data_IF_718760829603
#
_entry.id   IF_718760829603
#
_cell.length_a   1.000
_cell.length_b   1.000
_cell.length_c   1.000
_cell.angle_alpha   90.00
_cell.angle_beta   90.00
_cell.angle_gamma   90.00
#
_symmetry.space_group_name_H-M   'P 1'
#
loop_
_entity.id
_entity.type
_entity.pdbx_description
1 polymer ?
#
# COMPACT_ATOMS: atom_id res chain seq x y z
N UNK A 1 2.70 15.44 38.89
CA UNK A 1 1.99 14.43 38.43
C UNK A 1 2.40 14.22 36.81
N UNK A 2 2.13 12.56 36.70
CA UNK A 2 3.09 12.71 35.27
C UNK A 2 2.45 13.14 34.07
N UNK A 3 3.27 13.95 33.10
CA UNK A 3 3.03 14.54 31.72
C UNK A 3 2.83 12.67 31.22
N UNK A 4 1.96 12.17 30.88
CA UNK A 4 2.58 10.84 30.10
C UNK A 4 2.65 10.88 28.83
N UNK A 5 3.46 10.22 28.24
CA UNK A 5 4.23 10.07 27.02
C UNK A 5 3.23 9.59 26.18
N UNK A 6 2.01 8.90 26.55
CA UNK A 6 1.01 8.28 25.58
C UNK A 6 0.13 9.52 25.29
N UNK A 7 0.36 10.99 25.63
CA UNK A 7 -0.49 12.31 24.86
C UNK A 7 -0.39 12.79 24.24
N UNK A 8 1.36 12.39 23.56
CA UNK A 8 2.07 13.08 22.49
C UNK A 8 1.74 12.20 20.78
N UNK A 9 1.73 10.75 21.75
CA UNK A 9 1.16 9.59 20.09
C UNK A 9 -0.34 9.85 19.90
N UNK A 10 -1.42 10.75 21.05
CA UNK A 10 -2.61 11.14 20.30
C UNK A 10 -2.51 11.97 19.57
N UNK A 11 -2.03 11.03 17.61
CA UNK A 11 -2.71 12.00 16.44
C UNK A 11 -3.85 13.04 17.11
N UNK A 12 -3.24 14.30 16.99
CA UNK A 12 -4.16 15.20 16.80
C UNK A 12 -5.50 14.97 16.17
N UNK A 13 -6.53 15.31 16.53
CA UNK A 13 -8.07 14.62 15.50
C UNK A 13 -7.60 15.97 15.02
N UNK A 14 -7.33 15.37 13.43
CA UNK A 14 -7.54 16.94 12.24
C UNK A 14 -8.79 17.07 12.15
N UNK A 15 -9.40 17.98 13.03
CA UNK A 15 -10.86 18.71 12.83
C UNK A 15 -10.97 19.05 11.13
N UNK A 16 -11.85 18.51 10.77
CA UNK A 16 -11.91 18.55 9.31
C UNK A 16 -13.10 20.47 9.24
N UNK A 17 -12.22 21.08 9.23
CA UNK A 17 -13.11 22.17 9.47
C UNK A 17 -14.12 22.66 8.41
N UNK A 18 -15.48 22.35 9.31
CA UNK A 18 -16.75 22.35 8.06
C UNK A 18 -16.73 23.91 7.73
N UNK A 19 -17.31 23.49 5.92
CA UNK A 19 -17.22 25.00 5.45
C UNK A 19 -18.53 26.15 6.11
N UNK A 20 -18.05 27.61 6.23
CA UNK A 20 -18.80 28.80 7.32
C UNK A 20 -20.60 28.27 6.57
N UNK A 21 -20.68 27.72 5.21
CA UNK A 21 -22.14 27.95 5.00
C UNK A 21 -22.84 26.90 5.33
N UNK A 22 -22.09 25.57 6.18
CA UNK A 22 -22.53 24.43 6.82
C UNK A 22 -22.58 25.09 8.57
N UNK A 23 -21.70 25.46 8.51
CA UNK A 23 -21.87 26.35 10.13
C UNK A 23 -22.86 27.41 10.42
N UNK A 24 -22.65 27.97 9.72
CA UNK A 24 -24.26 28.91 10.02
C UNK A 24 -25.11 28.21 9.20
N UNK A 25 -25.20 27.48 8.64
CA UNK A 25 -26.37 26.87 7.71
C UNK A 25 -27.96 25.90 8.77
N UNK A 26 -29.08 25.94 8.29
CA UNK A 26 -30.01 25.61 8.90
C UNK A 26 -29.50 23.82 9.24
N UNK A 27 -30.75 23.16 10.01
CA UNK A 27 -30.51 21.66 10.38
C UNK A 27 -30.33 20.92 8.78
N UNK A 28 -31.34 21.58 7.76
CA UNK A 28 -31.55 20.82 6.85
C UNK A 28 -30.28 20.69 6.30
N UNK A 29 -29.59 21.68 5.77
CA UNK A 29 -28.78 21.88 5.15
C UNK A 29 -27.36 21.78 5.66
N UNK A 30 -27.27 21.13 7.04
CA UNK A 30 -26.13 20.34 7.63
C UNK A 30 -26.36 18.74 6.94
N UNK A 31 -27.72 18.61 7.19
CA UNK A 31 -27.84 17.13 6.90
C UNK A 31 -27.35 16.78 5.54
N UNK A 32 -28.17 17.88 4.58
CA UNK A 32 -27.88 17.74 3.19
C UNK A 32 -26.47 17.35 2.65
N UNK A 33 -25.57 18.32 3.41
CA UNK A 33 -24.10 18.44 3.39
C UNK A 33 -23.79 16.70 3.77
N UNK A 34 -23.95 16.38 4.87
CA UNK A 34 -23.41 15.26 5.49
C UNK A 34 -23.14 14.20 4.37
N UNK A 35 -24.89 13.42 3.88
CA UNK A 35 -25.30 13.08 2.83
C UNK A 35 -24.91 13.11 1.21
N UNK A 36 -24.39 14.40 0.93
CA UNK A 36 -23.00 15.11 -0.50
C UNK A 36 -21.87 14.42 0.49
N UNK A 37 -21.37 14.68 1.11
CA UNK A 37 -19.83 14.11 1.61
C UNK A 37 -19.93 12.57 1.74
N UNK A 38 -20.71 12.13 2.07
CA UNK A 38 -20.79 10.56 2.30
C UNK A 38 -20.73 9.75 0.84
N UNK A 39 -21.63 10.76 0.07
CA UNK A 39 -22.03 10.10 -1.36
C UNK A 39 -20.58 10.56 -2.51
N UNK A 40 -19.91 11.93 -2.27
CA UNK A 40 -18.59 11.80 -2.70
C UNK A 40 -17.68 10.90 -2.63
N UNK A 41 -17.74 10.69 -0.82
CA UNK A 41 -16.30 9.44 -0.63
C UNK A 41 -16.94 8.14 -1.39
N UNK A 42 -18.01 7.66 -1.52
CA UNK A 42 -18.43 6.67 -1.98
C UNK A 42 -17.76 6.55 -3.90
N UNK A 43 -18.29 7.41 -4.29
CA UNK A 43 -18.09 7.92 -5.93
C UNK A 43 -16.20 8.12 -6.04
N UNK A 44 -15.62 8.52 -5.30
CA UNK A 44 -14.25 8.51 -5.36
C UNK A 44 -13.26 7.15 -4.83
N UNK A 45 -14.24 6.50 -4.10
CA UNK A 45 -13.63 4.82 -4.14
C UNK A 45 -13.90 3.77 -4.87
N UNK A 46 -15.62 4.52 -5.96
CA UNK A 46 -15.93 3.92 -7.39
C UNK A 46 -14.88 4.24 -8.17
N UNK A 47 -14.42 5.45 -7.97
CA UNK A 47 -13.58 5.76 -9.78
C UNK A 47 -12.23 5.22 -9.76
N UNK A 48 -11.66 5.19 -8.18
CA UNK A 48 -10.69 4.66 -7.93
C UNK A 48 -10.75 3.12 -7.72
N UNK A 49 -11.33 2.44 -7.51
CA UNK A 49 -11.50 0.69 -7.65
C UNK A 49 -11.18 0.38 -9.27
N UNK A 50 -11.48 1.23 -10.51
CA UNK A 50 -11.50 0.69 -11.67
C UNK A 50 -12.83 0.24 -12.51
N UNK A 51 -13.96 -0.30 -11.30
CA UNK A 51 -15.23 -0.31 -11.99
C UNK A 51 -15.90 0.83 -12.57
N UNK A 52 -15.11 1.77 -13.02
CA UNK A 52 -15.80 2.53 -13.62
C UNK A 52 -15.71 3.10 -15.25
N UNK A 53 -15.32 1.62 -15.97
CA UNK A 53 -15.52 1.30 -17.06
C UNK A 53 -17.36 1.04 -17.71
N UNK A 54 -17.73 1.15 -17.02
CA UNK A 54 -19.65 1.01 -17.45
C UNK A 54 -20.25 1.69 -16.54
N UNK A 55 -19.84 2.63 -15.97
CA UNK A 55 -20.62 3.30 -15.05
C UNK A 55 -21.29 4.67 -16.46
N UNK A 56 -22.30 4.75 -16.03
CA UNK A 56 -23.11 6.23 -17.16
C UNK A 56 -22.93 7.42 -15.91
N UNK A 57 -22.94 8.40 -16.74
CA UNK A 57 -22.70 9.96 -16.23
C UNK A 57 -23.45 10.15 -14.57
N UNK A 58 -24.26 9.65 -14.85
CA UNK A 58 -25.35 9.94 -13.83
C UNK A 58 -25.07 9.36 -12.53
N UNK A 59 -23.98 7.95 -12.53
CA UNK A 59 -23.02 7.25 -11.47
C UNK A 59 -22.19 7.95 -11.19
N UNK A 60 -21.62 8.60 -11.80
CA UNK A 60 -20.40 9.50 -11.89
C UNK A 60 -20.63 10.65 -11.19
N UNK A 61 -21.59 10.78 -10.83
CA UNK A 61 -21.88 12.67 -10.34
C UNK A 61 -22.62 12.55 -9.02
N UNK A 62 -22.46 13.87 -8.71
CA UNK A 62 -23.75 13.91 -7.57
C UNK A 62 -24.71 14.45 -7.81
N UNK A 63 -26.07 13.29 -7.68
CA UNK A 63 -27.28 13.98 -8.62
C UNK A 63 -27.96 14.45 -6.85
N UNK A 64 -28.82 15.67 -7.12
CA UNK A 64 -29.47 15.80 -5.97
C UNK A 64 -30.90 15.12 -5.82
N UNK A 65 -31.40 14.48 -6.55
CA UNK A 65 -32.19 13.16 -5.95
C UNK A 65 -31.38 12.71 -5.67
N UNK A 66 -30.51 12.07 -5.83
CA UNK A 66 -30.00 10.80 -5.12
C UNK A 66 -29.63 10.92 -3.54
N UNK A 67 -29.56 12.01 -3.39
CA UNK A 67 -28.60 12.54 -1.97
C UNK A 67 -29.86 12.78 -1.23
N UNK A 68 -31.09 13.39 -1.76
CA UNK A 68 -32.32 13.67 -1.48
C UNK A 68 -32.93 12.21 -0.85
N UNK A 69 -33.18 11.50 -1.86
CA UNK A 69 -33.82 10.09 -1.17
C UNK A 69 -32.90 9.22 -0.11
N UNK A 70 -31.59 9.60 -0.22
CA UNK A 70 -30.75 8.70 0.42
C UNK A 70 -30.93 9.41 1.95
N UNK A 71 -31.42 10.38 2.00
CA UNK A 71 -32.17 11.06 3.43
C UNK A 71 -33.00 11.16 3.74
N UNK A 72 -34.38 10.42 2.88
CA UNK A 72 -35.70 10.31 3.09
C UNK A 72 -36.31 11.98 2.58
N UNK A 73 -35.73 12.72 2.09
CA UNK A 73 -36.81 13.69 2.03
C UNK A 73 -36.75 14.19 0.21
N UNK A 74 -37.55 15.34 -0.11
CA UNK A 74 -37.77 15.62 -1.16
C UNK A 74 -36.53 16.51 -1.90
N UNK A 75 -36.82 16.05 -2.97
CA UNK A 75 -35.42 16.98 -4.11
C UNK A 75 -36.00 18.43 -4.11
N UNK A 76 -36.85 19.05 -3.64
CA UNK A 76 -37.32 20.45 -3.79
C UNK A 76 -36.40 20.91 -2.44
N UNK A 77 -36.08 20.37 -1.58
CA UNK A 77 -35.34 21.47 -0.66
C UNK A 77 -33.66 21.64 -1.23
N UNK A 78 -33.70 21.14 -2.81
CA UNK A 78 -32.45 21.71 -3.83
C UNK A 78 -32.65 22.89 -4.40
N UNK A 79 -33.79 23.66 -3.52
CA UNK A 79 -34.04 24.68 -4.15
C UNK A 79 -32.80 25.57 -4.68
N UNK A 80 -32.24 26.48 -5.28
CA UNK A 80 -31.37 27.21 -5.36
C UNK A 80 -31.67 28.60 -4.29
N UNK A 81 -32.85 29.30 -3.83
CA UNK A 81 -32.94 30.11 -3.37
C UNK A 81 -32.88 29.16 -1.77
N UNK A 82 -32.71 28.39 -1.39
CA UNK A 82 -32.77 27.69 -0.01
C UNK A 82 -31.31 27.07 -0.02
N UNK A 83 -30.30 26.86 -0.77
CA UNK A 83 -29.53 26.24 -0.89
C UNK A 83 -28.39 26.49 -1.93
N UNK A 84 -28.10 27.63 -2.43
CA UNK A 84 -26.94 28.01 -3.25
C UNK A 84 -25.78 27.82 -2.74
N UNK A 85 -25.14 28.25 -1.83
CA UNK A 85 -23.86 27.21 -1.21
C UNK A 85 -23.69 26.49 -1.61
N UNK A 86 -24.57 24.93 -1.19
CA UNK A 86 -24.81 23.46 -1.22
C UNK A 86 -24.51 23.36 -2.79
N UNK A 87 -25.38 23.85 -3.73
CA UNK A 87 -25.12 23.59 -5.11
C UNK A 87 -24.17 23.89 -5.59
N UNK A 88 -23.82 24.61 -5.26
CA UNK A 88 -22.08 25.44 -5.95
C UNK A 88 -21.21 24.67 -5.59
N UNK A 89 -20.88 24.01 -4.15
CA UNK A 89 -20.23 23.04 -3.71
C UNK A 89 -20.31 21.87 -4.83
N UNK A 90 -21.31 21.14 -4.82
CA UNK A 90 -21.44 20.04 -5.83
C UNK A 90 -21.14 20.35 -7.35
N UNK A 91 -21.16 21.24 -7.64
CA UNK A 91 -21.21 21.30 -8.88
C UNK A 91 -19.71 21.46 -8.88
N UNK A 92 -18.90 22.40 -7.97
CA UNK A 92 -17.15 22.48 -8.17
C UNK A 92 -16.91 20.82 -7.97
N UNK A 93 -17.68 19.94 -6.53
CA UNK A 93 -17.02 18.75 -6.52
C UNK A 93 -17.29 17.86 -7.46
N UNK A 94 -18.31 17.78 -8.47
CA UNK A 94 -18.67 17.28 -9.82
C UNK A 94 -17.65 17.31 -10.60
N UNK A 95 -17.20 18.66 -10.98
CA UNK A 95 -15.89 18.53 -12.13
C UNK A 95 -15.05 18.54 -11.57
N UNK A 96 -14.47 18.22 -10.25
CA UNK A 96 -13.05 17.33 -9.42
C UNK A 96 -13.64 15.59 -9.92
N UNK A 97 -15.02 15.40 -9.50
CA UNK A 97 -15.00 13.50 -10.22
C UNK A 97 -14.83 13.44 -11.57
N UNK A 98 -15.30 14.22 -12.30
CA UNK A 98 -15.12 14.01 -13.75
C UNK A 98 -13.39 14.38 -14.22
N UNK A 99 -12.78 15.07 -13.69
CA UNK A 99 -11.56 15.05 -13.62
C UNK A 99 -10.69 13.94 -13.21
N UNK A 100 -10.95 13.78 -12.10
CA UNK A 100 -10.15 12.60 -11.23
C UNK A 100 -11.29 11.30 -12.31
N UNK A 101 -11.99 11.49 -12.77
CA UNK A 101 -12.68 10.53 -13.71
C UNK A 101 -11.94 10.23 -14.98
N UNK A 102 -11.68 11.16 -15.65
CA UNK A 102 -10.57 11.28 -17.04
C UNK A 102 -9.28 11.36 -16.49
N UNK A 103 -8.64 11.04 -15.78
CA UNK A 103 -7.10 10.87 -15.28
C UNK A 103 -6.99 9.54 -14.95
N UNK A 104 -8.06 8.66 -13.91
CA UNK A 104 -7.66 7.47 -13.68
C UNK A 104 -7.97 6.56 -14.92
N UNK A 105 -9.16 7.40 -16.22
CA UNK A 105 -9.33 6.78 -17.13
C UNK A 105 -8.50 6.77 -17.93
N UNK A 106 -7.55 6.67 -18.33
CA UNK A 106 -6.36 6.15 -19.32
C UNK A 106 -7.52 5.56 -20.40
N UNK A 107 -8.57 6.40 -20.92
CA UNK A 107 -8.94 6.78 -22.47
C UNK A 107 -8.19 6.97 -23.43
N UNK A 108 -7.67 5.88 -24.47
CA UNK A 108 -7.62 6.20 -25.75
C UNK A 108 -9.11 6.17 -26.56
N UNK A 109 -9.46 7.73 -26.35
CA UNK A 109 -10.56 8.27 -27.10
C UNK A 109 -11.98 7.65 -26.80
N UNK A 110 -13.10 8.58 -26.56
CA UNK A 110 -14.21 8.27 -26.46
C UNK A 110 -14.61 7.94 -27.72
N UNK A 111 -14.88 6.68 -28.39
CA UNK A 111 -15.02 6.13 -29.78
C UNK A 111 -14.29 6.90 -30.66
N UNK A 112 -13.81 7.66 -30.70
CA UNK A 112 -13.26 8.73 -31.54
C UNK A 112 -12.00 7.91 -32.50
N UNK A 113 -11.74 7.60 -33.87
CA UNK A 113 -10.94 7.23 -34.42
C UNK A 113 -10.01 8.00 -33.74
N UNK A 114 -8.57 7.43 -33.45
CA UNK A 114 -7.48 8.56 -33.40
C UNK A 114 -6.88 8.63 -34.28
N UNK A 115 -6.18 9.63 -34.72
CA UNK A 115 -5.44 10.01 -35.79
C UNK A 115 -4.09 9.20 -35.55
N UNK A 116 -4.15 9.18 -36.95
CA UNK A 116 -2.29 8.57 -37.28
C UNK A 116 -0.66 8.92 -36.29
N UNK A 117 -0.90 10.20 -36.25
CA UNK A 117 0.21 10.68 -35.61
C UNK A 117 -0.08 10.22 -33.91
N UNK A 118 -1.61 10.48 -33.36
CA UNK A 118 -1.66 9.88 -31.87
C UNK A 118 -1.70 8.56 -31.73
N UNK A 119 -1.39 7.37 -32.79
CA UNK A 119 -1.34 6.18 -32.64
C UNK A 119 -0.09 5.80 -32.99
N UNK A 120 0.82 6.36 -33.11
CA UNK A 120 1.88 5.92 -33.15
C UNK A 120 2.76 6.95 -32.11
N UNK A 121 2.41 7.92 -31.08
CA UNK A 121 2.44 8.14 -29.69
C UNK A 121 2.20 7.11 -28.50
N UNK A 122 0.69 6.54 -29.01
CA UNK A 122 0.49 5.59 -28.32
C UNK A 122 1.22 4.06 -27.99
N UNK A 123 1.56 3.77 -29.40
CA UNK A 123 2.85 2.53 -29.52
C UNK A 123 3.54 2.91 -29.16
N UNK A 124 4.55 3.87 -29.18
CA UNK A 124 5.92 4.11 -28.73
C UNK A 124 5.41 4.07 -27.22
N UNK A 125 4.79 5.31 -26.80
CA UNK A 125 4.57 4.52 -25.07
C UNK A 125 3.75 3.35 -24.59
N UNK A 126 3.23 2.31 -25.55
CA UNK A 126 2.95 1.10 -25.08
C UNK A 126 3.76 0.19 -25.34
N UNK A 127 5.00 0.65 -25.78
CA UNK A 127 6.36 -0.38 -26.27
C UNK A 127 7.25 -0.01 -24.78
N UNK A 128 7.28 1.17 -24.75
CA UNK A 128 8.30 1.62 -23.60
C UNK A 128 7.82 1.17 -22.51
N UNK A 129 6.27 0.90 -22.03
CA UNK A 129 5.97 0.45 -20.79
C UNK A 129 5.97 -0.96 -21.01
N UNK A 130 6.07 -1.59 -22.21
CA UNK A 130 6.30 -3.61 -22.79
C UNK A 130 7.94 -3.43 -21.69
N UNK A 131 8.88 -2.78 -22.56
CA UNK A 131 9.88 -2.46 -22.24
C UNK A 131 10.36 -2.77 -20.64
N UNK A 132 9.85 -1.83 -20.21
CA UNK A 132 9.92 -1.49 -19.11
C UNK A 132 9.15 -2.50 -17.81
N UNK A 133 8.25 -3.05 -18.11
CA UNK A 133 7.87 -4.83 -17.86
C UNK A 133 8.77 -5.38 -18.28
N UNK A 134 9.30 -5.56 -18.97
CA UNK A 134 10.38 -6.59 -19.32
C UNK A 134 11.52 -6.77 -18.10
N UNK A 135 12.46 -5.56 -18.02
CA UNK A 135 13.37 -5.41 -17.37
C UNK A 135 12.75 -5.29 -15.62
N UNK A 136 11.84 -5.31 -15.43
CA UNK A 136 11.65 -5.27 -14.04
C UNK A 136 11.84 -6.93 -13.76
N UNK A 137 11.02 -7.28 -14.36
CA UNK A 137 10.72 -9.00 -14.47
C UNK A 137 12.29 -9.27 -14.86
N UNK A 138 13.01 -9.58 -15.36
CA UNK A 138 14.47 -9.67 -15.41
C UNK A 138 15.47 -9.23 -13.95
N UNK A 139 15.20 -7.79 -13.99
CA UNK A 139 15.21 -7.84 -12.23
C UNK A 139 14.85 -8.74 -11.38
N UNK A 140 13.54 -9.01 -11.69
CA UNK A 140 13.07 -9.96 -10.30
C UNK A 140 13.65 -11.26 -10.40
N UNK A 141 13.58 -11.92 -11.96
CA UNK A 141 14.42 -13.52 -12.03
C UNK A 141 15.98 -13.26 -11.96
N UNK A 142 16.80 -12.32 -11.93
CA UNK A 142 17.59 -12.50 -11.34
C UNK A 142 18.39 -12.00 -9.90
N UNK A 143 17.08 -11.54 -9.12
CA UNK A 143 17.51 -11.38 -7.51
C UNK A 143 16.78 -12.86 -7.30
N UNK A 144 16.27 -13.37 -7.82
CA UNK A 144 15.70 -14.83 -7.14
C UNK A 144 16.55 -15.41 -7.43
N UNK A 145 17.16 -15.63 -8.59
CA UNK A 145 18.51 -16.47 -8.22
C UNK A 145 19.57 -16.39 -7.56
N UNK A 146 20.00 -15.19 -7.39
CA UNK A 146 20.78 -14.79 -6.37
C UNK A 146 21.00 -15.38 -5.20
N UNK A 147 19.52 -15.15 -4.80
CA UNK A 147 19.01 -15.31 -3.28
C UNK A 147 19.03 -16.51 -3.26
N UNK A 148 18.78 -17.48 -4.16
CA UNK A 148 18.59 -19.06 -3.80
C UNK A 148 19.97 -19.27 -4.02
N UNK A 149 21.09 -18.92 -4.77
CA UNK A 149 21.76 -19.35 -4.71
C UNK A 149 22.90 -18.54 -3.54
N UNK A 150 22.92 -17.64 -2.80
CA UNK A 150 22.95 -17.84 -1.18
C UNK A 150 22.65 -18.51 -0.41
N UNK A 151 21.60 -19.26 -0.52
CA UNK A 151 20.55 -19.49 0.50
C UNK A 151 21.81 -21.54 0.22
N UNK A 152 21.89 -21.60 -0.80
CA UNK A 152 22.26 -23.05 -1.12
C UNK A 152 24.29 -22.57 -0.69
N UNK A 153 24.88 -21.42 -0.74
CA UNK A 153 26.23 -21.11 -0.19
C UNK A 153 25.99 -21.19 1.00
N UNK A 154 24.84 -20.39 2.09
CA UNK A 154 24.91 -20.48 3.33
C UNK A 154 24.58 -21.91 3.91
N UNK A 155 23.52 -22.68 3.42
CA UNK A 155 23.28 -24.11 3.67
C UNK A 155 24.91 -24.77 4.00
N UNK A 156 25.60 -24.98 2.51
CA UNK A 156 26.89 -25.49 2.30
C UNK A 156 28.18 -25.35 3.54
N UNK A 157 28.19 -24.00 4.07
CA UNK A 157 28.96 -23.51 4.48
C UNK A 157 28.68 -23.84 6.18
N UNK A 158 27.33 -23.79 6.71
CA UNK A 158 26.69 -24.22 7.75
C UNK A 158 27.46 -26.17 8.04
N UNK A 159 26.85 -26.78 6.93
CA UNK A 159 27.84 -28.19 7.02
C UNK A 159 28.81 -27.82 6.89
N UNK A 160 29.73 -26.96 6.56
CA UNK A 160 30.77 -27.67 6.57
C UNK A 160 31.65 -27.28 8.05
N UNK A 161 30.49 -25.89 8.64
CA UNK A 161 30.97 -25.70 9.82
C UNK A 161 30.91 -26.52 11.34
N UNK A 162 29.75 -27.41 10.99
CA UNK A 162 28.84 -28.71 11.78
C UNK A 162 30.37 -29.93 11.86
N UNK A 163 30.68 -29.58 10.66
CA UNK A 163 31.61 -31.20 10.51
C UNK A 163 32.95 -30.19 11.14
N UNK A 164 33.43 -29.32 11.09
CA UNK A 164 34.85 -28.89 11.60
C UNK A 164 34.86 -28.87 12.97
N UNK A 165 32.88 -28.64 13.50
CA UNK A 165 33.12 -28.39 15.15
C UNK A 165 33.03 -29.84 15.13
N UNK A 166 32.39 -31.00 14.70
CA UNK A 166 32.64 -32.32 15.04
C UNK A 166 34.25 -33.04 15.63
N UNK A 167 34.75 -32.25 14.11
CA UNK A 167 36.24 -32.80 13.95
C UNK A 167 37.28 -32.45 15.23
N UNK A 168 36.92 -30.91 15.91
CA UNK A 168 37.32 -30.03 16.71
C UNK A 168 36.80 -30.97 18.07
N UNK A 169 35.79 -31.03 18.66
CA UNK A 169 35.55 -32.27 19.21
C UNK A 169 36.20 -33.62 19.90
N UNK A 170 36.30 -33.74 18.82
CA UNK A 170 36.55 -35.40 18.50
C UNK A 170 38.48 -35.38 19.17
N UNK A 171 39.21 -33.82 18.49
CA UNK A 171 39.99 -33.70 18.59
C UNK A 171 40.63 -33.18 19.81
N UNK A 172 40.06 -32.60 21.01
CA UNK A 172 39.81 -32.06 22.35
C UNK A 172 39.30 -33.58 22.63
N UNK A 173 38.71 -34.47 22.60
CA UNK A 173 38.63 -35.68 23.23
C UNK A 173 39.88 -36.29 23.44
N UNK A 174 40.07 -36.83 22.17
CA UNK A 174 41.48 -37.21 22.06
C UNK A 174 43.04 -36.76 22.96
N UNK A 175 42.69 -35.51 22.53
CA UNK A 175 43.87 -34.90 23.18
C UNK A 175 43.95 -34.89 24.97
N UNK A 176 42.73 -34.56 25.58
CA UNK A 176 42.06 -35.28 26.69
C UNK A 176 42.94 -36.40 27.34
N UNK A 177 42.58 -37.81 26.78
CA UNK A 177 42.92 -38.91 26.39
C UNK A 177 44.51 -39.11 26.46
N UNK A 178 44.80 -38.22 25.61
CA UNK A 178 46.38 -38.42 25.53
C UNK A 178 46.93 -37.74 26.62
N UNK A 179 45.97 -36.94 27.67
CA UNK A 179 46.95 -35.81 28.33
C UNK A 179 46.82 -37.35 29.84
N UNK A 180 45.53 -37.85 29.79
CA UNK A 180 45.28 -38.50 31.00
C UNK A 180 46.01 -40.02 31.22
N UNK A 181 46.55 -40.47 29.53
CA UNK A 181 47.37 -41.45 29.40
C UNK A 181 48.71 -40.95 29.98
N UNK A 182 49.38 -39.60 29.56
CA UNK A 182 50.65 -39.74 30.09
C UNK A 182 50.87 -39.53 31.61
N UNK A 183 49.75 -39.07 32.05
CA UNK A 183 49.87 -38.67 33.61
C UNK A 183 50.58 -40.25 34.69
N UNK A 184 49.10 -41.03 33.81
CA UNK A 184 49.35 -42.39 34.41
C UNK A 184 50.31 -43.14 34.13
N UNK A 185 51.01 -42.62 33.07
CA UNK A 185 52.66 -43.41 32.14
C UNK A 185 53.89 -42.73 32.80
N UNK A 186 53.65 -41.52 33.94
CA UNK A 186 54.59 -40.88 34.70
C UNK A 186 54.40 -41.33 36.00
N UNK A 187 53.38 -41.45 36.58
CA UNK A 187 52.52 -42.10 37.92
C UNK A 187 53.75 -43.43 37.78
N UNK A 188 53.31 -44.26 37.21
CA UNK A 188 54.04 -45.89 37.19
C UNK A 188 55.52 -45.86 36.49
N UNK A 189 56.07 -45.01 35.88
CA UNK A 189 57.37 -44.68 36.43
C UNK A 189 57.64 -44.50 37.44
N UNK A 190 57.61 -43.32 38.27
CA UNK A 190 57.55 -43.18 39.22
C UNK A 190 57.63 -43.76 40.43
N UNK A 191 56.55 -44.83 40.44
CA UNK A 191 56.81 -46.36 41.19
C UNK A 191 57.43 -47.09 40.83
N UNK A 192 58.26 -47.58 39.94
CA UNK A 192 59.28 -48.11 39.33
C UNK A 192 60.30 -47.87 39.57
N UNK A 193 61.07 -46.55 39.83
CA UNK A 193 62.08 -45.98 40.07
C UNK A 193 62.21 -45.77 41.79
N UNK A 194 61.37 -46.24 42.06
CA UNK A 194 61.08 -46.17 43.83
C UNK A 194 61.69 -47.90 44.32
#
# INVERSE_FOLDING_TARGET
MKNSRLDQLRKKRVEVELPDFVKSGTKMTKRLYAATIEELDELKILIKSGASKDLDFTDRTLVNARIAKRIGVSDTNFRIDRQEPLLKFIKVQNEILVDMWKLDGGHPTDGRRMSKPELEVAKKSAEKQVKDLENKKYREFFRELIDSQVIMEQSSLAERYSALQADYNTAQETIANLRLNQQQLIKQLSEKNK
#
